data_IF_160973809065
#
_entry.id   IF_160973809065
#
_cell.length_a   1.000
_cell.length_b   1.000
_cell.length_c   1.000
_cell.angle_alpha   90.00
_cell.angle_beta   90.00
_cell.angle_gamma   90.00
#
_symmetry.space_group_name_H-M   'P 1'
#
loop_
_entity.id
_entity.type
_entity.pdbx_description
1 polymer ?
#
# COMPACT_ATOMS: atom_id res chain seq x y z
N UNK A 1 23.28 -58.77 -53.92
CA UNK A 1 22.34 -60.17 -54.57
C UNK A 1 22.09 -61.14 -53.13
N UNK A 2 21.01 -60.35 -52.21
CA UNK A 2 20.20 -61.23 -51.32
C UNK A 2 19.89 -60.94 -49.94
N UNK A 3 19.22 -60.95 -49.60
CA UNK A 3 18.66 -60.41 -48.16
C UNK A 3 18.85 -61.40 -47.15
N UNK A 4 19.23 -60.93 -46.07
CA UNK A 4 18.68 -61.97 -44.84
C UNK A 4 18.05 -61.00 -43.51
N UNK A 5 16.82 -61.67 -43.72
CA UNK A 5 15.88 -62.20 -42.40
C UNK A 5 15.77 -62.64 -41.37
N UNK A 6 15.85 -61.99 -40.00
CA UNK A 6 15.60 -62.89 -39.11
C UNK A 6 14.94 -61.53 -37.92
N UNK A 7 13.96 -61.79 -37.70
CA UNK A 7 12.81 -62.71 -36.76
C UNK A 7 12.85 -62.39 -35.41
N UNK A 8 11.97 -62.21 -34.99
CA UNK A 8 11.65 -62.04 -33.16
C UNK A 8 11.49 -62.82 -32.42
N UNK A 9 12.27 -62.24 -31.07
CA UNK A 9 11.68 -62.98 -29.34
C UNK A 9 11.85 -62.86 -28.86
N UNK A 10 10.97 -62.03 -27.96
CA UNK A 10 10.51 -61.67 -26.34
C UNK A 10 11.86 -61.66 -25.55
N UNK A 11 11.66 -60.96 -24.11
CA UNK A 11 11.48 -61.05 -23.24
C UNK A 11 10.38 -60.23 -22.16
N UNK A 12 9.87 -60.01 -21.63
CA UNK A 12 8.86 -59.46 -20.48
C UNK A 12 10.18 -59.04 -19.31
N UNK A 13 10.07 -58.13 -18.61
CA UNK A 13 10.59 -57.88 -17.43
C UNK A 13 11.30 -56.63 -16.39
N UNK A 14 10.66 -56.72 -15.92
CA UNK A 14 10.68 -55.46 -14.59
C UNK A 14 10.16 -54.10 -15.14
N UNK A 15 9.51 -53.41 -14.23
CA UNK A 15 9.16 -52.23 -13.40
C UNK A 15 10.49 -51.03 -12.43
N UNK A 16 10.93 -50.11 -13.02
CA UNK A 16 10.84 -49.29 -12.25
C UNK A 16 11.33 -48.03 -12.49
N UNK A 17 10.05 -46.61 -12.41
CA UNK A 17 10.71 -45.53 -11.80
C UNK A 17 11.88 -44.78 -12.17
N UNK A 18 11.98 -43.90 -12.74
CA UNK A 18 12.25 -42.24 -12.67
C UNK A 18 13.15 -41.39 -13.87
N UNK A 19 12.58 -40.81 -14.14
CA UNK A 19 13.15 -39.35 -14.97
C UNK A 19 13.89 -39.37 -16.61
N UNK A 20 13.56 -38.83 -17.11
CA UNK A 20 14.10 -37.62 -17.57
C UNK A 20 13.39 -37.05 -19.20
N UNK A 21 12.76 -35.77 -19.19
CA UNK A 21 12.40 -35.16 -20.20
C UNK A 21 11.39 -35.25 -21.31
N UNK A 22 10.74 -34.16 -21.87
CA UNK A 22 10.88 -32.72 -22.04
C UNK A 22 9.55 -32.03 -22.88
N UNK A 23 9.08 -31.22 -22.50
CA UNK A 23 8.16 -30.37 -23.12
C UNK A 23 6.82 -30.38 -23.52
N UNK A 24 5.67 -29.39 -23.48
CA UNK A 24 5.73 -27.97 -23.31
C UNK A 24 4.03 -27.91 -23.36
N UNK A 25 3.44 -26.70 -22.39
CA UNK A 25 2.73 -25.87 -22.49
C UNK A 25 2.65 -24.88 -21.17
N UNK A 26 2.84 -24.06 -22.48
CA UNK A 26 2.63 -22.33 -21.80
C UNK A 26 2.23 -21.90 -20.59
N UNK A 27 2.92 -21.45 -19.40
CA UNK A 27 3.29 -20.57 -18.26
C UNK A 27 2.48 -19.67 -18.96
N UNK A 28 1.36 -18.96 -18.09
CA UNK A 28 0.91 -18.21 -18.25
C UNK A 28 1.87 -16.91 -17.68
N UNK A 29 2.63 -15.58 -18.50
CA UNK A 29 3.36 -14.69 -17.80
C UNK A 29 2.43 -14.01 -17.24
N UNK A 30 1.76 -14.22 -15.74
CA UNK A 30 1.44 -12.94 -15.19
C UNK A 30 2.14 -11.83 -14.77
N UNK A 31 1.69 -10.53 -16.08
CA UNK A 31 2.98 -9.58 -15.76
C UNK A 31 2.41 -9.40 -15.01
N UNK A 32 3.62 -8.77 -13.90
CA UNK A 32 3.17 -8.19 -12.37
C UNK A 32 3.00 -6.48 -12.43
N UNK A 33 2.76 -5.84 -12.65
CA UNK A 33 1.77 -4.56 -13.10
C UNK A 33 2.62 -4.10 -11.64
N UNK A 34 3.23 -3.30 -11.39
CA UNK A 34 3.53 -2.57 -10.31
C UNK A 34 2.60 -1.92 -9.68
N UNK A 35 2.03 -2.23 -8.73
CA UNK A 35 0.97 -1.54 -7.66
C UNK A 35 1.45 -0.20 -7.86
N UNK A 36 0.13 0.50 -8.44
CA UNK A 36 0.79 2.24 -7.73
C UNK A 36 0.12 2.42 -6.47
N UNK A 37 0.82 3.11 -5.66
CA UNK A 37 0.32 3.71 -4.40
C UNK A 37 0.27 4.94 -4.44
N UNK A 38 -0.98 5.41 -3.58
CA UNK A 38 -0.57 7.00 -3.47
C UNK A 38 -1.07 7.07 -2.21
N UNK A 39 -0.27 8.50 -1.92
CA UNK A 39 -0.01 8.56 -0.47
C UNK A 39 -1.44 9.82 -0.06
N UNK A 40 -2.04 9.05 1.54
CA UNK A 40 -3.02 9.96 1.55
C UNK A 40 -2.50 10.39 2.76
N UNK A 41 -1.95 11.77 3.07
CA UNK A 41 -1.61 12.57 4.07
C UNK A 41 -2.69 13.28 4.94
N UNK A 42 -3.12 13.22 6.34
CA UNK A 42 -3.90 13.78 7.02
C UNK A 42 -3.54 14.71 8.26
N UNK A 43 -3.49 15.52 8.69
CA UNK A 43 -3.30 16.14 10.07
C UNK A 43 -5.00 15.80 11.22
N UNK A 44 -4.51 14.86 12.33
CA UNK A 44 -5.91 14.63 12.88
C UNK A 44 -4.65 14.83 14.41
N UNK A 45 -5.91 15.03 15.43
CA UNK A 45 -5.70 15.11 16.31
C UNK A 45 -5.33 13.51 17.40
N UNK A 46 -4.68 13.57 17.83
CA UNK A 46 -3.51 12.24 18.87
C UNK A 46 -4.72 11.67 19.29
N UNK A 47 -6.06 11.83 19.82
CA UNK A 47 -7.01 11.25 20.45
C UNK A 47 -7.84 10.01 19.19
N UNK A 48 -7.52 10.43 17.53
CA UNK A 48 -8.23 9.81 16.82
C UNK A 48 -6.79 8.37 16.65
N UNK A 49 -5.79 8.57 16.77
CA UNK A 49 -5.22 7.67 16.28
C UNK A 49 -4.92 6.80 17.36
N UNK A 50 -5.86 6.13 18.55
CA UNK A 50 -5.95 5.20 19.42
C UNK A 50 -5.34 3.54 19.27
N UNK A 51 -5.62 2.99 18.19
CA UNK A 51 -4.87 1.99 18.22
C UNK A 51 -4.22 2.28 16.70
N UNK A 52 -3.46 3.07 15.85
CA UNK A 52 -2.72 3.41 15.30
C UNK A 52 -1.57 3.10 15.25
N UNK A 53 -0.27 2.35 14.67
CA UNK A 53 1.12 2.26 14.32
C UNK A 53 1.33 2.24 13.20
N UNK A 54 2.63 2.42 13.26
CA UNK A 54 3.57 2.69 12.38
C UNK A 54 4.27 1.56 11.04
N UNK A 55 3.72 1.37 9.97
CA UNK A 55 3.92 0.20 9.29
C UNK A 55 2.83 -0.34 9.19
N UNK A 56 1.63 -0.69 10.27
CA UNK A 56 0.98 -1.43 10.29
C UNK A 56 -0.61 -1.47 9.32
N UNK A 57 -0.92 -2.70 8.61
CA UNK A 57 -1.78 -2.56 8.06
C UNK A 57 -3.03 -1.08 8.34
N UNK A 58 -4.07 -0.94 7.58
CA UNK A 58 -5.62 -0.05 8.01
C UNK A 58 -6.21 -0.19 7.04
N UNK A 59 -7.64 -0.50 7.85
CA UNK A 59 -8.55 -0.71 7.18
C UNK A 59 -9.85 0.24 6.25
N UNK A 60 -10.63 0.25 5.62
CA UNK A 60 -11.09 1.42 5.36
C UNK A 60 -11.91 2.58 6.10
N UNK A 61 -12.39 1.38 7.03
CA UNK A 61 -13.27 1.91 8.28
C UNK A 61 -12.37 3.14 9.06
N UNK A 62 -11.48 2.49 9.80
CA UNK A 62 -10.03 3.45 10.02
C UNK A 62 -9.96 4.48 9.39
N UNK A 63 -9.88 4.53 8.07
CA UNK A 63 -9.31 5.24 7.00
C UNK A 63 -9.74 6.68 7.17
N UNK A 64 -11.72 6.51 7.21
CA UNK A 64 -12.90 6.92 6.77
C UNK A 64 -12.38 7.79 8.05
N UNK A 65 -12.59 7.23 9.39
CA UNK A 65 -12.61 7.88 10.55
C UNK A 65 -11.80 8.86 11.00
N UNK A 66 -10.43 8.69 10.46
CA UNK A 66 -9.21 9.13 10.35
C UNK A 66 -9.69 10.54 9.27
N UNK A 67 -9.98 10.61 8.04
CA UNK A 67 -10.76 11.66 6.91
C UNK A 67 -11.32 12.85 7.86
N UNK A 68 -12.64 11.75 8.46
CA UNK A 68 -13.99 12.65 9.11
C UNK A 68 -13.42 13.49 10.61
N UNK A 69 -11.85 12.88 10.88
CA UNK A 69 -11.47 13.53 12.35
C UNK A 69 -9.78 14.96 11.83
N UNK A 70 -9.58 14.60 10.69
CA UNK A 70 -8.54 15.32 9.78
C UNK A 70 -9.19 16.94 9.87
N UNK A 71 -8.34 17.59 10.35
CA UNK A 71 -7.88 19.25 9.79
C UNK A 71 -7.88 20.07 8.84
N UNK A 72 -6.68 18.81 8.13
CA UNK A 72 -6.11 18.66 6.86
C UNK A 72 -5.68 17.70 6.24
N UNK A 73 -5.84 17.69 4.79
CA UNK A 73 -5.92 16.52 4.31
C UNK A 73 -5.18 16.96 2.86
N UNK A 74 -4.50 15.52 2.07
CA UNK A 74 -3.89 16.17 0.77
C UNK A 74 -3.78 14.62 0.54
N UNK A 75 -4.22 14.35 -1.10
CA UNK A 75 -3.99 13.07 -1.34
C UNK A 75 -3.38 13.07 -2.76
N UNK A 76 -2.02 12.92 -2.77
CA UNK A 76 -0.97 12.81 -4.05
C UNK A 76 0.07 11.67 -3.79
N UNK A 77 0.76 11.99 -5.01
CA UNK A 77 2.04 10.51 -5.70
C UNK A 77 2.76 10.71 -4.04
N UNK A 78 3.34 10.27 -4.19
CA UNK A 78 4.35 9.35 -2.84
C UNK A 78 5.73 10.42 -2.93
N UNK A 79 6.45 10.83 -4.20
CA UNK A 79 7.12 11.56 -3.82
C UNK A 79 7.10 13.18 -3.74
N UNK A 80 5.46 13.66 -4.26
CA UNK A 80 5.65 14.63 -3.89
C UNK A 80 5.08 14.93 -1.83
N UNK A 81 4.24 13.47 -1.56
CA UNK A 81 4.30 13.07 0.14
C UNK A 81 5.72 13.45 0.67
N UNK A 82 6.77 12.94 0.26
CA UNK A 82 7.89 12.96 0.46
C UNK A 82 8.80 14.58 0.84
N UNK A 83 8.36 15.19 -0.43
CA UNK A 83 9.02 16.88 -0.53
C UNK A 83 8.24 17.62 0.59
N UNK A 84 6.64 17.10 0.77
CA UNK A 84 5.80 17.65 2.00
C UNK A 84 6.43 17.56 3.11
N UNK A 85 6.78 16.25 3.63
CA UNK A 85 6.86 15.70 4.81
C UNK A 85 8.12 16.84 5.10
N UNK A 86 8.98 17.42 4.44
CA UNK A 86 10.55 17.31 4.64
C UNK A 86 9.88 19.10 4.85
N UNK A 87 8.88 19.49 4.47
CA UNK A 87 8.45 21.42 4.69
C UNK A 87 7.84 21.30 6.46
N UNK A 88 6.86 20.21 6.62
CA UNK A 88 6.43 20.15 8.20
C UNK A 88 7.50 20.04 8.89
N UNK A 89 7.35 21.17 9.91
CA UNK A 89 7.93 21.21 11.13
C UNK A 89 7.48 19.94 12.54
N UNK A 90 7.61 18.94 12.41
CA UNK A 90 7.63 17.70 13.71
C UNK A 90 8.53 17.41 14.64
N UNK A 91 7.96 16.76 15.89
CA UNK A 91 8.91 16.26 16.74
C UNK A 91 8.91 14.79 17.02
N UNK A 92 10.01 14.66 17.63
CA UNK A 92 10.02 13.03 17.92
C UNK A 92 9.38 12.64 19.36
N UNK A 93 8.38 13.45 19.71
CA UNK A 93 7.64 12.63 20.48
C UNK A 93 6.80 11.85 20.74
N UNK A 94 6.58 10.67 21.79
CA UNK A 94 5.92 9.50 21.35
C UNK A 94 4.59 10.09 21.45
N UNK A 95 3.93 9.58 20.13
CA UNK A 95 2.48 9.66 20.12
C UNK A 95 1.31 9.14 21.44
N UNK A 96 1.94 8.09 21.94
CA UNK A 96 0.80 7.56 22.68
C UNK A 96 1.06 7.79 23.68
N UNK A 97 1.76 9.01 24.18
CA UNK A 97 2.08 9.92 25.29
C UNK A 97 1.75 11.35 25.57
N UNK A 98 1.40 11.56 24.38
CA UNK A 98 1.08 13.40 23.91
C UNK A 98 -0.60 13.26 24.77
N UNK A 99 -0.45 14.58 24.63
CA UNK A 99 -1.52 15.18 25.04
C UNK A 99 -2.92 14.94 23.46
N UNK A 100 -4.17 14.66 23.83
CA UNK A 100 -4.73 14.32 23.15
C UNK A 100 -5.18 15.17 21.63
N UNK A 101 -5.00 16.41 22.25
CA UNK A 101 -5.49 17.70 21.42
C UNK A 101 -4.07 17.94 20.74
N UNK A 102 -3.11 17.31 20.23
CA UNK A 102 -1.77 17.43 19.68
C UNK A 102 -2.22 16.70 18.48
N UNK A 103 -1.90 17.62 17.46
CA UNK A 103 -1.68 17.37 15.79
C UNK A 103 -0.67 16.65 15.62
N UNK A 104 -1.09 15.61 14.74
CA UNK A 104 -0.48 14.26 14.35
C UNK A 104 -0.72 14.11 12.92
N UNK A 105 0.84 14.12 11.67
CA UNK A 105 0.80 14.37 10.53
C UNK A 105 0.78 12.15 10.46
N UNK A 106 0.11 11.78 9.75
CA UNK A 106 -0.03 10.67 9.72
C UNK A 106 0.09 10.55 8.00
N UNK A 107 0.79 9.87 7.55
CA UNK A 107 0.68 9.43 5.67
C UNK A 107 0.17 7.68 5.50
N UNK A 108 -1.08 7.46 5.16
CA UNK A 108 -1.37 6.28 4.52
C UNK A 108 -0.97 6.25 2.95
N UNK A 109 -0.57 5.46 2.88
CA UNK A 109 0.14 4.48 1.53
C UNK A 109 -0.99 3.63 0.95
N UNK A 110 -2.06 4.04 0.00
CA UNK A 110 -3.26 3.37 -0.76
C UNK A 110 -3.06 2.84 -2.22
N UNK A 111 -3.20 1.33 -2.31
CA UNK A 111 -3.03 0.49 -3.52
C UNK A 111 -4.14 1.40 -4.10
N UNK A 112 -4.75 1.38 -5.40
CA UNK A 112 -5.39 1.38 -6.80
C UNK A 112 -6.37 3.09 -6.08
N UNK A 113 -5.69 3.87 -5.44
CA UNK A 113 -5.89 4.98 -5.14
C UNK A 113 -5.79 6.39 -5.82
N UNK A 114 -5.59 6.01 -7.05
CA UNK A 114 -5.46 7.40 -8.38
C UNK A 114 -6.47 8.15 -8.59
N UNK A 115 -7.61 7.71 -8.16
CA UNK A 115 -8.85 8.71 -8.19
C UNK A 115 -9.12 9.68 -6.79
N UNK A 116 -8.43 9.38 -5.86
CA UNK A 116 -8.28 10.13 -4.70
C UNK A 116 -7.62 11.37 -4.88
N UNK A 117 -6.51 11.32 -5.71
CA UNK A 117 -5.76 12.06 -5.79
C UNK A 117 -6.17 13.79 -6.60
N UNK A 118 -5.70 14.84 -5.73
CA UNK A 118 -6.25 16.02 -6.12
C UNK A 118 -7.91 16.16 -5.45
N UNK A 119 -8.50 15.25 -5.03
CA UNK A 119 -9.76 15.84 -4.52
C UNK A 119 -9.54 16.46 -2.90
N UNK A 120 -10.53 17.64 -3.45
CA UNK A 120 -10.41 18.99 -2.46
C UNK A 120 -11.40 19.03 -1.56
N UNK A 121 -12.24 17.69 -0.75
CA UNK A 121 -13.65 17.99 -0.62
C UNK A 121 -13.30 16.12 -0.12
N UNK A 122 -13.95 16.22 1.46
CA UNK A 122 -13.57 15.09 2.62
C UNK A 122 -14.59 13.32 2.34
N UNK A 123 -15.70 14.40 1.86
CA UNK A 123 -16.71 13.48 1.39
C UNK A 123 -16.01 12.77 -0.01
N UNK A 124 -15.99 13.38 -1.13
CA UNK A 124 -15.43 13.01 -2.10
C UNK A 124 -14.06 11.89 -2.33
N UNK A 125 -13.18 12.22 -0.88
CA UNK A 125 -12.37 11.17 -0.87
C UNK A 125 -12.23 9.95 -0.31
N UNK A 126 -13.39 9.79 0.86
CA UNK A 126 -14.30 8.69 1.23
C UNK A 126 -15.04 7.94 0.36
N UNK A 127 -16.04 8.42 -1.03
CA UNK A 127 -16.16 7.59 -1.66
C UNK A 127 -15.36 7.17 -2.51
N UNK A 128 -14.02 7.97 -2.67
CA UNK A 128 -12.95 7.27 -3.81
C UNK A 128 -12.16 6.34 -3.39
N UNK A 129 -12.46 5.39 -1.90
CA UNK A 129 -11.20 4.98 -1.10
C UNK A 129 -11.82 3.48 -2.03
N UNK A 130 -10.51 2.82 -2.05
CA UNK A 130 -10.56 1.55 -3.36
C UNK A 130 -10.96 0.09 -1.80
N UNK A 131 -12.30 -0.30 -2.27
CA UNK A 131 -12.57 -0.90 -1.68
C UNK A 131 -11.95 -2.26 -1.38
N UNK A 132 -11.01 -2.90 -2.48
CA UNK A 132 -9.96 -3.57 -1.91
C UNK A 132 -8.66 -3.47 -2.08
N UNK A 133 -8.08 -2.23 -1.87
CA UNK A 133 -7.23 -1.47 -1.90
C UNK A 133 -6.13 -1.78 -0.39
N UNK A 134 -4.90 -2.10 -1.00
CA UNK A 134 -4.32 -2.38 0.02
C UNK A 134 -3.65 -1.04 0.67
N UNK A 135 -3.94 -1.14 2.54
CA UNK A 135 -3.39 0.26 2.51
C UNK A 135 -2.83 0.19 4.34
N UNK A 136 -1.58 0.64 4.32
CA UNK A 136 -0.94 1.07 5.10
C UNK A 136 -0.45 1.98 5.40
N UNK A 137 0.27 1.85 7.00
CA UNK A 137 0.59 3.70 7.43
C UNK A 137 2.54 3.71 7.64
N UNK A 138 2.94 4.81 6.67
CA UNK A 138 3.96 4.42 6.25
C UNK A 138 4.84 5.65 7.03
N UNK A 139 4.14 7.15 7.43
CA UNK A 139 4.91 7.54 8.38
C UNK A 139 3.64 8.35 9.39
N UNK A 140 4.28 8.37 11.00
CA UNK A 140 3.28 9.28 11.90
C UNK A 140 4.21 9.97 12.76
N UNK A 141 4.13 10.78 12.55
CA UNK A 141 4.66 12.01 13.26
C UNK A 141 3.98 13.35 14.55
N UNK A 142 4.24 13.53 15.25
CA UNK A 142 3.65 15.14 16.09
C UNK A 142 4.30 16.08 15.32
N UNK A 143 3.55 17.14 15.04
CA UNK A 143 3.55 18.61 14.28
C UNK A 143 3.93 19.29 15.92
N UNK A 144 5.21 20.16 15.42
CA UNK A 144 5.54 21.02 16.55
C UNK A 144 4.18 22.13 17.12
N UNK A 145 4.26 22.67 17.96
CA UNK A 145 3.04 22.91 18.75
C UNK A 145 2.57 24.84 17.71
N UNK A 146 1.52 24.78 17.34
CA UNK A 146 1.24 25.21 16.39
C UNK A 146 1.54 25.87 15.37
N UNK A 147 2.32 24.75 14.48
CA UNK A 147 3.26 24.91 13.29
C UNK A 147 2.56 24.79 12.03
N UNK A 148 2.24 25.36 11.68
CA UNK A 148 1.57 26.06 9.93
C UNK A 148 2.13 25.65 8.89
N UNK A 149 3.98 25.50 9.01
CA UNK A 149 4.64 25.68 7.63
C UNK A 149 4.35 24.16 7.35
N UNK A 150 4.48 24.02 6.21
CA UNK A 150 3.94 23.13 4.90
C UNK A 150 2.41 22.66 4.90
N UNK A 151 1.87 23.50 5.79
CA UNK A 151 0.24 22.83 5.47
C UNK A 151 -0.31 24.03 4.89
N UNK A 152 -0.04 24.61 3.90
CA UNK A 152 -0.57 25.53 2.85
C UNK A 152 -0.34 24.59 1.50
N UNK A 153 0.13 23.26 1.26
CA UNK A 153 -0.29 22.58 0.70
C UNK A 153 -1.01 21.64 0.81
N UNK A 154 -1.90 21.45 2.12
CA UNK A 154 -3.00 20.69 2.35
C UNK A 154 -4.50 21.50 2.26
N UNK A 155 -5.55 20.32 1.48
CA UNK A 155 -6.90 21.24 2.00
C UNK A 155 -6.94 21.17 3.19
N UNK A 156 -7.43 22.34 3.90
CA UNK A 156 -8.07 22.41 4.98
C UNK A 156 -9.35 22.37 5.27
N UNK A 157 -10.20 21.46 6.56
CA UNK A 157 -11.86 20.62 6.35
C UNK A 157 -12.32 21.79 7.01
#
# INVERSE_FOLDING_TARGET
MKPIVQRVKNSLGKFNLFKKQRLNCSSEQQEDFPVEFVALCLIVPASALKNVGENDPINISDIEKLIDNASYFLCTHIDEADYIWKLLQTTNEDIKTINEQREVYIRINISDGEEMIGKKIPYILKRNLPPYGAANIIKLACLKYLSVSGLEKFNRV
#
